data_IF_634606222168
#
_entry.id   IF_634606222168
#
_cell.length_a   1.000
_cell.length_b   1.000
_cell.length_c   1.000
_cell.angle_alpha   90.00
_cell.angle_beta   90.00
_cell.angle_gamma   90.00
#
_symmetry.space_group_name_H-M   'P 1'
#
loop_
_entity.id
_entity.type
_entity.pdbx_description
1 polymer ?
#
# COMPACT_ATOMS: atom_id res chain seq x y z
N UNK A 1 -45.10 -29.26 45.49
CA UNK A 1 -45.21 -29.37 44.12
C UNK A 1 -44.84 -28.11 43.44
N UNK A 2 -44.25 -28.72 42.44
CA UNK A 2 -43.20 -26.86 41.27
C UNK A 2 -44.20 -26.65 40.77
N UNK A 3 -44.25 -24.91 40.65
CA UNK A 3 -44.52 -24.08 39.56
C UNK A 3 -43.16 -23.20 39.22
N UNK A 4 -42.54 -23.59 37.85
CA UNK A 4 -41.91 -23.04 36.81
C UNK A 4 -41.89 -22.03 36.86
N UNK A 5 -40.15 -21.50 36.99
CA UNK A 5 -39.30 -20.61 36.46
C UNK A 5 -39.21 -20.92 35.28
N UNK A 6 -39.67 -19.52 34.51
CA UNK A 6 -39.45 -19.73 32.82
C UNK A 6 -40.09 -18.27 32.86
N UNK A 7 -39.16 -16.90 32.45
CA UNK A 7 -39.46 -15.37 31.43
C UNK A 7 -38.26 -14.87 31.27
N UNK A 8 -37.09 -15.65 30.75
CA UNK A 8 -37.31 -14.86 28.91
C UNK A 8 -35.97 -13.58 29.56
N UNK A 9 -34.96 -13.80 29.51
CA UNK A 9 -34.01 -13.54 28.25
C UNK A 9 -34.18 -12.27 27.60
N UNK A 10 -33.29 -11.55 27.78
CA UNK A 10 -32.14 -10.38 26.79
C UNK A 10 -33.02 -10.15 25.46
N UNK A 11 -33.05 -8.96 25.08
CA UNK A 11 -33.23 -8.52 24.02
C UNK A 11 -32.12 -7.28 23.94
N UNK A 12 -31.38 -7.36 24.34
CA UNK A 12 -29.90 -6.16 23.89
C UNK A 12 -29.44 -6.41 22.54
N UNK A 13 -30.29 -5.51 21.71
CA UNK A 13 -29.77 -5.30 20.52
C UNK A 13 -28.20 -4.54 20.88
N UNK A 14 -27.26 -5.02 21.10
CA UNK A 14 -26.27 -4.21 21.06
C UNK A 14 -26.06 -3.89 19.37
N UNK A 15 -26.03 -2.39 19.61
CA UNK A 15 -25.68 -1.88 18.29
C UNK A 15 -24.16 -1.70 18.27
N UNK A 16 -23.50 -2.84 17.46
CA UNK A 16 -22.54 -2.80 17.59
C UNK A 16 -21.52 -1.73 16.52
N UNK A 17 -21.31 -0.75 16.72
CA UNK A 17 -20.83 0.22 16.01
C UNK A 17 -20.00 -1.10 15.31
N UNK A 18 -19.95 -0.62 13.85
CA UNK A 18 -19.29 -1.64 12.75
C UNK A 18 -18.02 -0.49 12.70
N UNK A 19 -17.17 -0.78 13.77
CA UNK A 19 -15.22 -0.04 13.46
C UNK A 19 -15.19 -0.77 12.56
N UNK A 20 -15.27 -0.60 11.35
CA UNK A 20 -14.41 -0.81 10.24
C UNK A 20 -12.98 -0.90 10.80
N UNK A 21 -12.42 -1.66 11.24
CA UNK A 21 -10.58 -2.07 11.96
C UNK A 21 -10.35 -2.76 10.41
N UNK A 22 -9.32 -2.36 9.77
CA UNK A 22 -8.58 -2.34 9.11
C UNK A 22 -7.66 -1.37 7.80
N UNK A 23 -7.50 -1.86 6.38
CA UNK A 23 -7.18 -1.13 5.26
C UNK A 23 -8.70 -0.24 4.78
N UNK A 24 -8.07 1.10 3.73
CA UNK A 24 -9.34 1.54 3.30
C UNK A 24 -8.65 1.34 2.06
N UNK A 25 -9.48 1.65 1.10
CA UNK A 25 -9.61 2.24 -0.55
C UNK A 25 -10.11 3.32 -0.83
N UNK A 26 -9.87 4.11 -1.33
CA UNK A 26 -10.49 4.78 -2.18
C UNK A 26 -12.20 5.10 -2.38
N UNK A 27 -13.08 5.44 -2.11
CA UNK A 27 -14.80 5.59 -2.16
C UNK A 27 -14.45 5.63 -3.87
N UNK A 28 -15.31 3.96 -4.34
CA UNK A 28 -15.22 3.87 -5.85
C UNK A 28 -13.89 3.23 -6.61
N UNK A 29 -13.46 2.18 -5.63
CA UNK A 29 -12.44 1.24 -5.67
C UNK A 29 -11.76 1.40 -6.95
N UNK A 30 -11.20 2.81 -7.29
CA UNK A 30 -9.69 3.38 -7.60
C UNK A 30 -8.84 2.46 -7.65
N UNK A 31 -8.37 1.77 -9.27
CA UNK A 31 -7.31 0.30 -9.03
C UNK A 31 -7.03 1.08 -10.16
N UNK A 32 -5.92 0.31 -10.76
CA UNK A 32 -5.54 0.34 -12.10
C UNK A 32 -6.19 -0.71 -12.67
N UNK A 33 -6.12 -0.09 -14.10
CA UNK A 33 -6.51 -1.09 -14.96
C UNK A 33 -5.57 -2.24 -15.57
N UNK A 34 -5.25 -3.12 -14.47
CA UNK A 34 -4.08 -3.78 -14.61
C UNK A 34 -4.70 -5.68 -14.55
N UNK A 35 -4.25 -6.52 -14.61
CA UNK A 35 -4.63 -7.99 -14.50
C UNK A 35 -3.69 -8.95 -14.30
N UNK A 36 -4.05 -10.50 -13.84
CA UNK A 36 -2.84 -11.28 -13.76
C UNK A 36 -2.69 -11.99 -15.18
N UNK A 37 -3.66 -11.62 -16.28
CA UNK A 37 -3.07 -12.51 -17.30
C UNK A 37 -2.11 -13.06 -17.75
N UNK A 38 -1.20 -12.00 -17.71
CA UNK A 38 0.37 -11.66 -18.05
C UNK A 38 1.20 -11.76 -17.40
N UNK A 39 2.36 -11.62 -17.15
CA UNK A 39 3.30 -11.24 -16.10
C UNK A 39 3.10 -9.31 -16.37
N UNK A 40 3.21 -9.04 -17.97
CA UNK A 40 3.25 -7.21 -18.65
C UNK A 40 2.24 -7.28 -18.08
N UNK A 41 0.67 -7.36 -18.30
CA UNK A 41 -0.23 -6.87 -17.45
C UNK A 41 -0.56 -6.65 -16.51
N UNK A 42 0.65 -6.73 -15.64
CA UNK A 42 0.38 -7.04 -14.22
C UNK A 42 1.12 -5.97 -13.81
N UNK A 43 1.91 -5.32 -14.38
CA UNK A 43 3.17 -4.22 -14.07
C UNK A 43 2.29 -2.56 -13.99
N UNK A 44 2.78 -2.14 -13.22
CA UNK A 44 3.19 -0.85 -13.42
C UNK A 44 4.26 -0.25 -13.10
N UNK A 45 4.42 1.00 -13.62
CA UNK A 45 6.02 1.36 -14.23
C UNK A 45 5.99 2.85 -13.60
N UNK A 46 7.05 2.66 -12.76
CA UNK A 46 7.66 4.05 -12.21
C UNK A 46 8.62 4.52 -12.44
N UNK A 47 8.64 5.67 -12.56
CA UNK A 47 9.60 6.93 -13.07
C UNK A 47 9.63 8.08 -12.01
N UNK A 48 11.42 7.81 -11.86
CA UNK A 48 11.95 8.62 -11.04
C UNK A 48 13.11 9.41 -11.08
N UNK A 49 13.69 10.16 -10.91
CA UNK A 49 14.62 10.84 -10.63
C UNK A 49 15.55 10.68 -9.58
N UNK A 50 17.16 11.08 -9.78
CA UNK A 50 18.34 10.90 -9.01
C UNK A 50 18.49 9.60 -8.38
N UNK A 51 18.32 8.50 -8.74
CA UNK A 51 18.41 6.85 -8.62
C UNK A 51 20.19 6.73 -7.98
N UNK A 52 21.04 7.80 -8.77
CA UNK A 52 22.12 7.78 -8.31
C UNK A 52 22.99 8.42 -6.74
N UNK A 53 21.95 8.97 -5.81
CA UNK A 53 21.92 10.06 -5.27
C UNK A 53 21.95 8.96 -3.90
N UNK A 54 23.12 9.55 -3.26
CA UNK A 54 23.73 8.43 -2.13
C UNK A 54 23.02 9.13 -0.76
N UNK A 55 22.01 8.74 0.43
CA UNK A 55 21.32 8.80 1.41
C UNK A 55 21.97 8.23 2.64
N UNK A 56 22.11 8.85 3.45
CA UNK A 56 22.39 8.56 4.75
C UNK A 56 21.45 7.53 5.33
N UNK A 57 22.56 6.19 5.73
CA UNK A 57 21.50 5.22 5.60
C UNK A 57 21.30 4.88 7.51
N UNK A 58 20.21 5.76 8.03
CA UNK A 58 19.68 5.33 9.45
C UNK A 58 18.17 4.58 9.49
N UNK A 59 18.12 3.47 8.59
CA UNK A 59 16.96 2.88 8.87
C UNK A 59 17.26 1.81 10.09
N UNK A 60 15.86 1.06 10.89
CA UNK A 60 15.93 0.57 11.98
C UNK A 60 16.29 -0.70 11.51
N UNK A 61 17.13 -1.07 13.24
CA UNK A 61 17.75 -2.71 12.81
C UNK A 61 16.47 -4.07 12.45
N UNK A 62 15.12 -3.47 12.08
CA UNK A 62 14.24 -4.57 11.17
C UNK A 62 14.50 -4.51 10.57
N UNK A 63 15.02 -3.24 9.30
CA UNK A 63 15.05 -3.26 8.02
C UNK A 63 16.09 -4.27 7.46
N UNK A 64 15.83 -4.96 6.34
CA UNK A 64 16.64 -5.50 5.36
C UNK A 64 18.05 -4.62 5.23
N UNK A 65 17.88 -3.43 4.95
CA UNK A 65 18.93 -2.58 4.45
C UNK A 65 19.90 -2.24 5.57
N UNK A 66 19.67 -2.79 7.14
CA UNK A 66 20.24 -2.45 7.83
C UNK A 66 21.40 -2.26 8.65
N UNK A 67 22.47 -1.84 8.59
CA UNK A 67 23.79 -2.20 8.88
C UNK A 67 24.71 -1.86 7.59
N UNK A 68 24.10 -2.06 6.73
CA UNK A 68 24.75 -1.48 4.94
C UNK A 68 24.97 -0.43 5.31
N UNK A 69 26.20 0.27 4.36
CA UNK A 69 26.94 1.29 3.69
C UNK A 69 25.28 1.87 3.31
N UNK A 70 25.86 3.49 3.27
CA UNK A 70 24.65 4.35 2.51
C UNK A 70 24.18 3.85 1.23
N UNK A 71 23.10 4.34 1.13
CA UNK A 71 22.12 3.22 0.02
C UNK A 71 21.74 4.62 -0.84
N UNK A 72 21.65 4.07 -2.22
CA UNK A 72 21.13 4.65 -3.20
C UNK A 72 19.77 4.77 -3.33
N UNK A 73 19.36 6.25 -3.82
CA UNK A 73 17.56 6.19 -4.15
C UNK A 73 17.30 4.96 -5.10
N UNK A 74 18.52 4.15 -6.01
CA UNK A 74 17.96 3.02 -6.82
C UNK A 74 17.76 1.81 -5.73
N UNK A 75 18.76 1.82 -4.89
CA UNK A 75 19.08 0.41 -4.14
C UNK A 75 17.15 0.84 -2.88
N UNK A 76 17.18 2.28 -2.63
CA UNK A 76 15.96 1.79 -1.76
C UNK A 76 14.68 1.89 -2.51
N UNK A 77 14.49 2.07 -3.68
CA UNK A 77 13.32 2.30 -4.37
C UNK A 77 13.22 0.49 -4.81
N UNK A 78 14.18 -0.34 -5.13
CA UNK A 78 14.12 -1.56 -5.43
C UNK A 78 14.07 -2.59 -4.04
N UNK A 79 14.54 -1.93 -2.82
CA UNK A 79 14.10 -2.63 -1.58
C UNK A 79 12.22 -2.18 -1.65
N UNK A 80 12.27 -1.17 -1.67
CA UNK A 80 10.25 -0.78 -1.30
C UNK A 80 9.43 -1.36 -2.79
N UNK A 81 10.28 -1.84 -3.93
CA UNK A 81 9.64 -2.26 -5.04
C UNK A 81 9.37 -4.08 -4.44
N UNK A 82 10.64 -4.59 -3.72
CA UNK A 82 10.54 -5.75 -3.42
C UNK A 82 9.47 -6.52 -2.59
N UNK A 83 9.66 -5.21 -1.60
CA UNK A 83 7.96 -5.52 -0.47
C UNK A 83 7.02 -5.94 -0.88
N UNK A 84 6.55 -4.64 -1.83
CA UNK A 84 5.39 -4.90 -2.65
C UNK A 84 4.85 -6.04 -3.96
N UNK A 85 5.78 -5.79 -4.73
CA UNK A 85 6.14 -7.32 -5.46
C UNK A 85 6.02 -8.84 -4.56
N UNK A 86 6.49 -8.36 -3.15
CA UNK A 86 6.71 -9.95 -2.24
C UNK A 86 5.01 -9.99 -1.51
N UNK A 87 4.23 -8.93 -1.77
CA UNK A 87 3.18 -8.78 -1.13
C UNK A 87 2.47 -10.72 -1.88
N UNK A 88 2.09 -11.79 -1.04
CA UNK A 88 1.25 -12.79 -1.22
C UNK A 88 0.32 -12.74 -1.41
N UNK A 89 -0.33 -13.71 -2.49
CA UNK A 89 -1.75 -13.29 -2.95
C UNK A 89 -1.91 -11.67 -3.74
N UNK A 90 -0.92 -11.27 -3.94
CA UNK A 90 -1.15 -10.13 -5.23
C UNK A 90 -0.56 -10.23 -6.41
N UNK A 91 -1.04 -9.88 -7.23
CA UNK A 91 -0.41 -9.94 -8.63
C UNK A 91 0.34 -8.79 -9.10
N UNK A 92 0.08 -7.08 -8.60
CA UNK A 92 0.46 -6.45 -8.67
C UNK A 92 2.01 -6.42 -8.81
N UNK A 93 2.47 -5.87 -9.78
CA UNK A 93 4.29 -5.85 -10.01
C UNK A 93 4.75 -4.03 -10.36
N UNK A 94 5.15 -3.74 -9.43
CA UNK A 94 6.41 -2.62 -9.56
C UNK A 94 7.71 -2.68 -10.52
N UNK A 95 7.70 -1.97 -11.60
CA UNK A 95 9.22 -2.21 -11.90
C UNK A 95 9.29 -0.99 -12.43
N UNK A 96 10.88 -0.41 -12.81
CA UNK A 96 11.26 1.02 -13.50
C UNK A 96 10.45 1.40 -14.74
N UNK A 97 10.66 2.16 -15.52
CA UNK A 97 10.62 2.37 -17.15
C UNK A 97 11.65 1.86 -17.53
N UNK A 98 12.55 1.23 -17.23
CA UNK A 98 14.07 1.32 -18.08
C UNK A 98 13.37 -0.80 -18.33
N UNK A 99 12.39 -1.03 -17.71
CA UNK A 99 11.85 -2.45 -18.07
C UNK A 99 11.16 -2.60 -19.41
N UNK A 100 11.75 -3.98 -20.31
CA UNK A 100 11.39 -4.06 -21.60
C UNK A 100 10.04 -4.06 -21.85
N UNK A 101 9.28 -4.32 -20.94
CA UNK A 101 7.21 -4.35 -21.44
C UNK A 101 7.33 -2.90 -21.13
N UNK A 102 7.98 -2.27 -20.67
CA UNK A 102 7.34 -0.32 -20.79
C UNK A 102 7.52 -0.04 -22.48
N UNK A 103 6.32 0.72 -22.64
CA UNK A 103 6.26 1.56 -24.13
C UNK A 103 5.65 2.54 -23.61
N UNK A 104 5.70 3.45 -24.78
CA UNK A 104 5.09 5.21 -24.30
C UNK A 104 4.00 5.06 -24.50
N UNK A 105 3.01 4.26 -25.33
CA UNK A 105 1.60 3.82 -25.43
C UNK A 105 0.51 3.40 -23.98
N UNK A 106 1.09 1.94 -23.71
CA UNK A 106 0.79 1.40 -23.39
C UNK A 106 1.27 1.50 -21.41
N UNK A 107 2.02 2.33 -21.53
CA UNK A 107 2.89 2.63 -19.83
C UNK A 107 2.56 4.05 -19.55
N UNK A 108 2.29 5.12 -20.73
CA UNK A 108 1.57 6.58 -19.73
C UNK A 108 0.11 6.28 -18.98
N UNK A 109 -0.50 5.22 -19.13
CA UNK A 109 -1.39 4.72 -18.44
C UNK A 109 -1.30 3.97 -17.29
N UNK A 110 0.06 3.40 -17.22
CA UNK A 110 0.23 2.61 -15.88
C UNK A 110 1.98 3.48 -15.40
N UNK A 111 1.65 4.54 -15.32
CA UNK A 111 3.11 5.53 -14.69
C UNK A 111 2.73 5.97 -13.41
N UNK A 112 3.82 5.49 -12.60
CA UNK A 112 3.80 6.45 -11.45
C UNK A 112 5.00 6.93 -11.38
N UNK A 113 5.02 8.54 -11.58
CA UNK A 113 5.82 9.60 -11.41
C UNK A 113 6.60 9.77 -10.25
N UNK A 114 7.52 10.02 -10.62
CA UNK A 114 8.13 10.51 -8.71
C UNK A 114 9.21 11.57 -8.76
N UNK A 115 8.95 12.43 -8.26
CA UNK A 115 9.77 13.61 -8.12
C UNK A 115 10.22 14.56 -6.66
N UNK A 116 11.33 14.91 -6.53
CA UNK A 116 12.10 15.28 -5.15
C UNK A 116 12.00 16.85 -5.63
N UNK A 117 10.86 17.77 -5.92
CA UNK A 117 11.03 18.80 -6.08
C UNK A 117 10.36 19.90 -5.10
N UNK A 118 9.52 19.78 -3.91
CA UNK A 118 9.06 20.18 -2.96
C UNK A 118 7.52 20.06 -3.40
N UNK A 119 6.87 19.18 -1.66
CA UNK A 119 5.56 19.27 -1.74
C UNK A 119 4.58 20.26 -1.58
N UNK A 120 3.53 20.30 -2.34
CA UNK A 120 2.80 21.66 -2.19
C UNK A 120 2.19 21.70 -0.80
N UNK A 121 2.28 21.40 0.21
CA UNK A 121 1.85 21.21 1.33
C UNK A 121 2.60 21.07 2.55
N UNK A 122 2.23 20.61 3.50
CA UNK A 122 2.87 20.21 5.23
C UNK A 122 3.34 18.71 5.49
N UNK A 123 3.42 18.53 4.34
CA UNK A 123 3.55 16.44 4.67
C UNK A 123 5.04 16.04 3.74
N UNK A 124 5.76 15.30 4.35
CA UNK A 124 7.07 15.11 3.58
C UNK A 124 6.79 14.60 1.92
N UNK A 125 5.89 13.86 2.01
CA UNK A 125 5.06 13.94 0.55
C UNK A 125 3.96 13.57 0.30
N UNK A 126 3.35 13.61 -1.07
CA UNK A 126 2.06 13.74 -1.27
C UNK A 126 1.91 13.09 -2.65
N UNK A 127 1.29 12.29 -2.66
CA UNK A 127 0.86 11.14 -4.06
C UNK A 127 -0.67 11.84 -4.31
N UNK A 128 -0.97 12.15 -5.77
CA UNK A 128 -1.64 12.33 -6.76
C UNK A 128 -2.70 11.53 -7.94
N UNK A 129 -3.00 10.82 -7.81
CA UNK A 129 -3.96 9.68 -8.37
C UNK A 129 -4.60 10.46 -9.48
N UNK A 130 -4.22 10.20 -11.22
CA UNK A 130 -4.85 10.69 -12.10
C UNK A 130 -6.15 9.18 -11.95
N UNK A 131 -7.09 10.07 -11.89
CA UNK A 131 -8.67 8.98 -12.06
C UNK A 131 -9.41 8.86 -13.45
N UNK A 132 -9.95 8.53 -14.58
CA UNK A 132 -10.70 8.12 -15.54
C UNK A 132 -11.49 7.27 -15.66
N UNK A 133 -12.55 6.87 -15.48
CA UNK A 133 -13.68 6.09 -15.33
C UNK A 133 -13.82 5.50 -14.44
N UNK A 134 -13.28 5.57 -13.08
CA UNK A 134 -13.37 5.14 -11.77
C UNK A 134 -12.13 4.32 -11.84
N UNK A 135 -11.04 4.21 -13.06
CA UNK A 135 -9.86 3.85 -13.06
C UNK A 135 -8.67 4.73 -12.94
N UNK A 136 -7.16 3.99 -12.13
CA UNK A 136 -5.82 5.23 -12.12
C UNK A 136 -5.42 5.09 -13.48
N UNK A 137 -5.12 5.80 -14.04
CA UNK A 137 -4.55 6.09 -15.40
C UNK A 137 -2.89 6.68 -15.03
N UNK A 138 -2.81 7.01 -13.72
CA UNK A 138 -1.57 7.72 -13.83
C UNK A 138 -1.71 8.08 -12.40
N UNK A 139 0.03 8.19 -11.77
CA UNK A 139 0.21 8.55 -10.14
C UNK A 139 1.10 9.82 -10.09
N UNK A 140 1.29 11.03 -9.67
CA UNK A 140 2.50 11.82 -9.59
C UNK A 140 2.35 11.41 -8.25
N UNK A 141 4.38 11.37 -7.66
CA UNK A 141 4.80 11.48 -5.92
C UNK A 141 5.44 12.72 -6.19
N UNK A 142 4.72 13.99 -5.31
CA UNK A 142 5.81 14.86 -4.77
C UNK A 142 6.49 14.34 -3.46
N UNK A 143 7.85 14.71 -3.16
CA UNK A 143 8.93 14.13 -1.54
C UNK A 143 9.30 15.85 -2.06
N UNK A 144 9.61 16.15 -0.94
CA UNK A 144 10.71 17.00 -0.34
C UNK A 144 11.95 17.02 -0.38
N UNK A 145 12.59 17.44 -0.84
CA UNK A 145 14.40 17.19 -0.72
C UNK A 145 15.06 16.62 0.37
N UNK A 146 14.69 16.83 1.26
CA UNK A 146 15.23 16.66 2.70
C UNK A 146 15.09 15.15 2.77
N UNK A 147 13.58 14.42 2.13
CA UNK A 147 13.52 13.12 2.27
C UNK A 147 15.01 12.62 1.98
N UNK A 148 15.54 13.42 0.68
CA UNK A 148 17.10 12.23 0.44
C UNK A 148 18.07 12.25 1.25
N UNK A 149 17.82 13.27 2.18
CA UNK A 149 19.16 12.84 3.59
C UNK A 149 18.88 11.75 4.58
N UNK A 150 17.70 11.10 4.69
CA UNK A 150 17.06 9.81 5.66
C UNK A 150 16.44 8.98 4.93
N UNK A 151 17.50 7.76 4.66
CA UNK A 151 17.08 6.48 4.06
C UNK A 151 15.50 6.26 4.95
N UNK A 152 15.63 6.26 6.47
CA UNK A 152 14.43 6.52 7.10
C UNK A 152 13.01 7.05 6.82
N UNK A 153 12.95 8.31 6.26
CA UNK A 153 12.08 8.80 6.08
C UNK A 153 11.86 8.62 4.46
N UNK A 154 12.57 8.85 3.30
CA UNK A 154 12.57 7.66 1.92
C UNK A 154 11.80 7.04 2.06
N UNK A 155 12.39 5.75 2.89
CA UNK A 155 11.74 3.95 2.94
C UNK A 155 10.00 4.42 3.19
N UNK A 156 10.20 5.19 4.74
CA UNK A 156 8.68 5.09 4.90
C UNK A 156 7.71 5.91 4.35
N UNK A 157 7.86 7.47 3.55
CA UNK A 157 7.46 8.22 3.33
C UNK A 157 7.46 7.42 1.63
N UNK A 158 7.85 7.19 0.99
CA UNK A 158 7.99 6.68 0.12
C UNK A 158 6.61 5.26 -0.17
N UNK A 159 6.96 4.74 0.51
CA UNK A 159 6.17 3.53 0.71
C UNK A 159 4.92 3.73 1.00
N UNK A 160 4.60 4.65 2.36
CA UNK A 160 3.27 5.62 2.04
C UNK A 160 2.64 6.12 0.73
N UNK A 161 2.97 7.24 0.08
CA UNK A 161 2.62 7.39 -1.23
C UNK A 161 2.64 6.27 -1.97
N UNK A 162 3.59 5.63 -2.61
CA UNK A 162 3.08 4.30 -3.32
C UNK A 162 1.56 3.72 -3.10
N UNK A 163 1.68 3.52 -1.41
CA UNK A 163 0.33 2.99 -1.24
C UNK A 163 -1.18 3.53 -1.31
N UNK A 164 -0.78 4.93 -1.47
CA UNK A 164 -1.98 5.86 -2.12
C UNK A 164 -2.43 5.49 -3.63
N UNK A 165 -0.84 5.44 -4.54
CA UNK A 165 -1.10 5.16 -5.96
C UNK A 165 -1.52 3.70 -6.02
N UNK A 166 -1.59 3.59 -5.34
CA UNK A 166 -2.05 1.96 -5.79
C UNK A 166 -3.52 1.68 -5.11
N UNK A 167 -4.18 2.60 -4.39
CA UNK A 167 -5.44 2.67 -3.97
C UNK A 167 -5.46 2.99 -3.03
N UNK A 168 -4.46 2.61 -1.94
CA UNK A 168 -5.00 2.66 -0.73
C UNK A 168 -5.32 3.96 -0.04
N UNK A 169 -6.33 4.11 1.28
CA UNK A 169 -6.93 5.56 1.88
C UNK A 169 -6.62 5.29 3.63
N UNK A 170 -6.10 6.17 3.86
CA UNK A 170 -5.72 6.44 5.29
C UNK A 170 -6.65 5.72 6.11
N UNK A 171 -6.44 4.81 6.86
CA UNK A 171 -7.57 4.25 8.02
C UNK A 171 -7.70 4.99 9.37
N UNK A 172 -8.58 5.07 9.77
CA UNK A 172 -9.24 5.93 10.61
C UNK A 172 -8.69 6.02 12.12
N UNK A 173 -8.10 4.46 12.48
CA UNK A 173 -8.15 3.98 13.64
C UNK A 173 -6.65 3.35 14.22
N UNK A 174 -6.13 2.82 13.19
CA UNK A 174 -5.15 1.95 13.52
C UNK A 174 -3.83 2.56 13.12
N UNK A 175 -2.63 2.40 13.85
CA UNK A 175 -1.31 2.51 14.00
C UNK A 175 -0.61 1.63 13.45
N UNK A 176 -1.34 0.44 12.89
CA UNK A 176 -0.25 -0.56 12.59
C UNK A 176 -0.71 -0.94 10.79
N UNK A 177 -0.50 0.57 10.13
CA UNK A 177 -0.54 0.48 8.80
C UNK A 177 0.61 2.09 8.77
N UNK A 178 1.12 1.34 7.43
CA UNK A 178 2.26 2.58 7.22
C UNK A 178 1.23 3.35 6.38
N UNK A 179 -0.07 3.01 5.67
CA UNK A 179 -1.15 4.33 5.30
C UNK A 179 -1.87 4.87 6.57
N UNK A 180 -1.41 4.60 8.13
CA UNK A 180 -2.28 5.62 8.86
C UNK A 180 -1.27 7.00 9.42
N UNK A 181 -2.21 7.92 9.28
CA UNK A 181 -1.95 9.29 10.02
C UNK A 181 -1.02 9.03 11.28
N UNK A 182 -1.12 7.91 12.09
CA UNK A 182 -0.76 7.93 13.52
C UNK A 182 0.38 6.76 13.66
N UNK A 183 0.74 6.00 12.51
CA UNK A 183 1.41 5.13 12.41
C UNK A 183 3.12 5.55 13.35
N UNK A 184 3.84 4.51 14.19
CA UNK A 184 4.71 4.79 14.59
C UNK A 184 6.39 4.61 13.91
N UNK A 185 6.22 6.11 13.48
CA UNK A 185 7.22 6.74 12.55
C UNK A 185 9.04 5.87 12.86
N UNK A 186 9.08 5.27 14.26
CA UNK A 186 10.50 5.29 14.57
C UNK A 186 10.47 3.61 14.12
N UNK A 187 9.42 2.63 14.34
CA UNK A 187 9.48 1.60 14.20
C UNK A 187 8.89 0.85 12.90
N UNK A 188 7.56 1.45 12.16
CA UNK A 188 7.34 1.34 11.19
C UNK A 188 7.50 2.17 9.44
N UNK A 189 9.09 1.35 9.49
CA UNK A 189 9.22 2.04 8.00
C UNK A 189 8.63 1.45 6.20
N UNK A 190 7.83 0.24 6.91
CA UNK A 190 7.60 -0.62 5.39
C UNK A 190 5.79 -1.12 5.77
N UNK A 191 5.49 -2.07 4.84
CA UNK A 191 4.37 -2.66 4.42
C UNK A 191 4.05 -3.18 5.79
N UNK A 192 3.16 -2.66 6.51
CA UNK A 192 2.66 -3.83 7.83
C UNK A 192 1.83 -4.65 7.75
N UNK A 193 0.56 -5.46 7.93
CA UNK A 193 -0.21 -6.38 7.79
C UNK A 193 -1.65 -5.58 7.20
N UNK A 194 -2.10 -4.56 7.76
CA UNK A 194 -3.30 -4.01 7.27
C UNK A 194 -2.92 -3.66 5.69
N UNK A 195 -1.70 -3.25 5.27
CA UNK A 195 -1.81 -2.47 3.82
C UNK A 195 -1.37 -3.49 3.08
N UNK A 196 -0.70 -4.84 3.61
CA UNK A 196 -0.79 -6.26 2.98
C UNK A 196 -1.93 -7.02 2.03
N UNK A 197 -3.17 -6.48 3.07
CA UNK A 197 -4.23 -6.89 2.79
C UNK A 197 -5.11 -6.44 2.16
N UNK A 198 -4.82 -5.18 1.90
CA UNK A 198 -5.02 -3.85 1.22
C UNK A 198 -4.76 -4.17 -0.18
N UNK A 199 -3.51 -4.43 -0.53
CA UNK A 199 -3.20 -4.37 -1.78
C UNK A 199 -3.31 -6.18 -2.09
N UNK A 200 -3.37 -7.06 -1.57
CA UNK A 200 -4.12 -8.42 -1.83
C UNK A 200 -5.82 -8.24 -2.21
N UNK A 201 -6.71 -7.46 -1.10
CA UNK A 201 -8.13 -6.67 -1.66
C UNK A 201 -7.76 -6.15 -3.41
N UNK A 202 -7.18 -5.58 -3.67
CA UNK A 202 -7.25 -4.38 -4.39
C UNK A 202 -6.54 -5.57 -6.11
N UNK A 203 -6.01 -6.32 -5.60
CA UNK A 203 -5.11 -7.05 -6.99
C UNK A 203 -4.95 -8.24 -6.67
N UNK A 204 -6.03 -9.04 -6.10
CA UNK A 204 -5.71 -10.47 -5.96
C UNK A 204 -5.27 -11.70 -7.03
N UNK A 205 -4.41 -12.41 -6.48
CA UNK A 205 -3.93 -13.26 -7.68
C UNK A 205 -5.52 -14.15 -8.09
N UNK A 206 -6.33 -14.70 -7.32
CA UNK A 206 -7.34 -15.33 -7.26
C UNK A 206 -8.34 -14.61 -6.81
N UNK A 207 -9.50 -14.13 -8.06
CA UNK A 207 -10.24 -12.99 -7.14
C UNK A 207 -11.67 -13.85 -6.80
N UNK A 208 -11.69 -15.27 -7.18
CA UNK A 208 -13.10 -16.35 -6.38
C UNK A 208 -12.51 -16.17 -4.73
N UNK A 209 -11.29 -16.46 -4.64
CA UNK A 209 -10.66 -16.62 -3.41
C UNK A 209 -10.90 -15.50 -2.09
N UNK A 210 -10.31 -14.54 -3.13
CA UNK A 210 -10.60 -12.98 -2.47
C UNK A 210 -11.82 -12.25 -2.17
N UNK A 211 -13.08 -12.97 -2.99
CA UNK A 211 -14.31 -12.83 -2.81
C UNK A 211 -14.74 -13.73 -1.80
N UNK A 212 -14.26 -14.88 -1.28
CA UNK A 212 -14.79 -15.25 0.21
C UNK A 212 -15.79 -14.46 0.63
N UNK A 213 -16.90 -14.72 0.96
CA UNK A 213 -18.04 -13.78 1.65
C UNK A 213 -17.73 -13.79 2.98
N UNK A 214 -18.22 -12.53 3.95
CA UNK A 214 -17.39 -11.86 4.49
C UNK A 214 -17.55 -12.60 6.07
N UNK A 215 -16.47 -13.82 6.49
CA UNK A 215 -16.37 -14.76 7.42
C UNK A 215 -16.20 -13.95 8.69
N UNK A 216 -15.62 -13.10 8.36
CA UNK A 216 -14.70 -12.43 9.92
C UNK A 216 -13.85 -12.75 10.16
N UNK A 217 -13.06 -13.39 9.55
CA UNK A 217 -11.86 -14.61 10.26
C UNK A 217 -12.31 -15.90 10.23
N UNK A 218 -13.56 -16.31 9.67
CA UNK A 218 -14.04 -17.95 10.26
C UNK A 218 -13.77 -18.85 9.07
N UNK A 219 -13.22 -18.52 7.93
CA UNK A 219 -13.22 -19.48 6.96
C UNK A 219 -11.72 -20.87 7.16
N UNK A 220 -11.47 -20.10 8.03
CA UNK A 220 -10.23 -21.73 8.22
C UNK A 220 -10.62 -22.79 8.85
N UNK A 221 -11.83 -23.02 8.40
CA UNK A 221 -12.95 -24.08 8.72
C UNK A 221 -12.87 -25.35 7.04
N UNK A 222 -12.59 -24.98 6.24
CA UNK A 222 -12.51 -25.78 5.56
C UNK A 222 -11.35 -26.79 5.49
N UNK A 223 -11.71 -28.40 5.75
CA UNK A 223 -11.54 -29.64 6.37
C UNK A 223 -10.38 -30.06 5.18
#
# INVERSE_FOLDING_TARGET
>A
MNFRRWAKLAFWVGFIPLTTLGFRTYSGGGTWDINSSTAASAKLFVDYTQGATVISNDLPNSDPLYGTGNQTVDQLMASIFNDINGVNASFVTLVTTSDPDYSAAAGHNRTITIRFSGADGVSAGEARATIKSGKIVGCDITGEPDMLDSAKDFVRTLTHELGHCLGLDHPQETVNAIMSYFHDRDHNTRLLIDDKMGITFLYPTDRAAAKESPTFGMSCERK
#
